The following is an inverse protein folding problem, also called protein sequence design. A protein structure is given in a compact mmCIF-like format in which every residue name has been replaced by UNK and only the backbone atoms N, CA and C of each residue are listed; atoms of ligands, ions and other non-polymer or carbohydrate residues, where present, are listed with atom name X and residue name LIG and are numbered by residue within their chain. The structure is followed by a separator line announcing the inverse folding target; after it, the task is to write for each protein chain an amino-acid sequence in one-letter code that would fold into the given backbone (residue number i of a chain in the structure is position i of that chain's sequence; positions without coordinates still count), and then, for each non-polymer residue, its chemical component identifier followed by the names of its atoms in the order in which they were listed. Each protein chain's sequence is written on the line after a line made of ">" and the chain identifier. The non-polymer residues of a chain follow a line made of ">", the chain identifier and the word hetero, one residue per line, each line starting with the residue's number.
data_IF_571114125018
#
_entry.id   IF_571114125018
#
_cell.length_a   1.000
_cell.length_b   1.000
_cell.length_c   1.000
_cell.angle_alpha   90.00
_cell.angle_beta   90.00
_cell.angle_gamma   90.00
#
_symmetry.space_group_name_H-M   'P 1'
#
loop_
_entity.id
_entity.type
_entity.pdbx_description
1 polymer ?
#
# COMPACT_ATOMS: atom_id res chain seq x y z
N UNK A 1 6.00 20.88 10.40
CA UNK A 1 5.01 20.03 9.00
C UNK A 1 5.60 18.24 9.39
N UNK A 2 4.64 17.67 9.40
CA UNK A 2 4.85 16.41 9.52
C UNK A 2 5.15 16.07 7.66
N UNK A 3 6.34 14.90 8.03
CA UNK A 3 7.01 14.64 6.81
C UNK A 3 6.27 13.38 6.52
N UNK A 4 5.80 12.72 5.45
CA UNK A 4 4.84 11.40 4.74
C UNK A 4 6.14 11.23 3.34
N UNK A 5 6.26 9.89 3.49
CA UNK A 5 6.78 9.18 2.50
C UNK A 5 5.86 8.20 2.18
N UNK A 6 5.46 8.41 0.67
CA UNK A 6 4.46 7.62 0.11
C UNK A 6 5.29 6.41 -0.79
N UNK A 7 5.77 5.17 -0.92
CA UNK A 7 5.94 4.59 -1.80
C UNK A 7 4.88 3.52 -2.38
N UNK A 8 5.54 3.76 -4.18
CA UNK A 8 4.02 3.48 -4.61
C UNK A 8 3.30 5.03 -5.03
N UNK A 9 4.01 5.76 -4.92
CA UNK A 9 2.83 7.04 -4.52
C UNK A 9 2.29 8.23 -5.60
N UNK A 10 3.14 6.94 -7.09
CA UNK A 10 3.07 7.82 -8.58
C UNK A 10 1.85 7.32 -9.29
N UNK A 11 0.95 6.31 -8.86
CA UNK A 11 0.01 6.09 -9.49
C UNK A 11 -1.62 5.58 -8.16
N UNK A 12 -2.67 5.25 -8.98
CA UNK A 12 -3.54 4.78 -8.06
C UNK A 12 -3.94 5.38 -6.50
N UNK A 13 -3.90 4.74 -5.84
CA UNK A 13 -4.53 4.45 -4.00
C UNK A 13 -2.94 5.54 -3.81
N UNK A 14 -1.60 4.98 -4.43
CA UNK A 14 -0.53 5.88 -3.45
C UNK A 14 -0.74 7.26 -4.55
N UNK A 15 -0.91 7.66 -5.34
CA UNK A 15 -1.50 8.96 -5.61
C UNK A 15 -2.41 9.77 -5.11
N UNK A 16 -3.40 9.33 -5.17
CA UNK A 16 -4.43 9.86 -4.05
C UNK A 16 -4.03 9.99 -3.11
N UNK A 17 -3.66 9.20 -1.94
CA UNK A 17 -2.98 8.99 -0.81
C UNK A 17 -2.20 10.62 -0.83
N UNK A 18 -0.94 10.39 -1.80
CA UNK A 18 0.29 11.62 -1.88
C UNK A 18 -0.86 12.76 -1.80
N UNK A 19 -2.03 13.19 -2.78
CA UNK A 19 -2.30 14.49 -3.14
C UNK A 19 -3.37 14.75 -1.78
N UNK A 20 -3.95 13.54 -0.82
CA UNK A 20 -4.61 14.24 0.25
C UNK A 20 -3.82 14.54 1.15
N UNK A 21 -2.82 13.93 1.41
CA UNK A 21 -1.45 14.15 1.85
C UNK A 21 -0.85 15.62 2.17
N UNK A 22 -0.83 16.03 1.27
CA UNK A 22 -0.46 17.27 0.49
C UNK A 22 -1.59 18.56 0.59
N UNK A 23 -3.03 18.49 0.38
CA UNK A 23 -4.03 18.95 0.83
C UNK A 23 -4.38 19.05 2.75
N UNK A 24 -4.05 18.05 3.20
CA UNK A 24 -4.09 17.84 4.73
C UNK A 24 -2.72 18.68 5.37
N UNK A 25 -1.93 19.57 4.53
CA UNK A 25 -0.86 19.77 5.20
C UNK A 25 0.87 19.33 5.47
N UNK A 26 0.58 17.91 4.82
CA UNK A 26 2.02 17.42 5.46
C UNK A 26 3.33 17.65 4.09
N UNK A 27 4.33 17.56 4.62
CA UNK A 27 5.14 17.70 3.36
C UNK A 27 5.18 16.35 2.93
N UNK A 28 5.22 15.98 1.57
CA UNK A 28 5.18 14.92 1.33
C UNK A 28 6.70 14.16 0.26
N UNK A 29 6.94 13.45 0.18
CA UNK A 29 7.74 12.53 -0.41
C UNK A 29 7.14 11.50 -1.23
N UNK A 30 6.93 11.82 -2.67
CA UNK A 30 6.56 10.54 -3.52
C UNK A 30 7.72 9.80 -4.14
N UNK A 31 7.14 8.19 -3.23
CA UNK A 31 8.53 6.89 -3.43
C UNK A 31 7.96 6.57 -5.06
N UNK A 32 8.72 6.24 -6.10
CA UNK A 32 8.56 5.27 -6.82
C UNK A 32 9.90 4.43 -7.50
N UNK A 33 9.60 3.58 -8.18
CA UNK A 33 10.68 2.65 -8.93
C UNK A 33 10.68 3.83 -10.56
N UNK A 34 9.61 4.35 -10.67
CA UNK A 34 9.96 5.23 -12.17
C UNK A 34 9.95 6.69 -11.38
N UNK A 35 11.25 7.33 -11.34
CA UNK A 35 11.19 8.38 -10.41
C UNK A 35 10.64 9.65 -11.27
N UNK A 36 10.92 9.41 -12.83
CA UNK A 36 10.14 10.52 -13.89
C UNK A 36 8.88 10.45 -13.47
N UNK A 37 7.85 9.08 -13.13
CA UNK A 37 6.56 9.26 -13.12
C UNK A 37 6.04 10.22 -11.30
N UNK A 38 6.69 9.90 -10.50
CA UNK A 38 7.17 10.41 -9.30
C UNK A 38 7.22 11.78 -9.62
N UNK A 39 8.66 12.13 -10.32
CA UNK A 39 8.54 13.58 -10.43
C UNK A 39 7.28 14.38 -11.25
N UNK A 40 6.60 13.82 -11.85
CA UNK A 40 5.47 14.45 -12.51
C UNK A 40 4.51 14.86 -11.83
N UNK A 41 4.32 13.62 -10.30
CA UNK A 41 3.23 14.07 -9.45
C UNK A 41 3.58 14.98 -8.59
N UNK A 42 4.93 14.52 -8.11
CA UNK A 42 5.00 15.48 -6.81
C UNK A 42 5.28 16.84 -7.22
N UNK A 43 5.42 17.51 -8.63
CA UNK A 43 5.51 18.78 -9.44
C UNK A 43 4.11 19.31 -9.40
N UNK A 44 3.14 18.82 -9.80
CA UNK A 44 2.24 18.60 -9.75
C UNK A 44 1.04 19.10 -8.25
N UNK A 45 1.91 18.53 -7.15
CA UNK A 45 0.89 19.19 -5.99
C UNK A 45 2.15 19.40 -4.89
N UNK A 46 3.20 20.20 -5.40
CA UNK A 46 3.66 20.78 -4.54
C UNK A 46 4.66 19.80 -3.86
N UNK A 47 4.97 18.63 -4.09
CA UNK A 47 5.70 17.75 -3.60
C UNK A 47 7.20 17.39 -3.81
N UNK A 48 8.01 16.55 -3.29
CA UNK A 48 9.56 15.98 -3.22
C UNK A 48 9.03 14.98 -4.05
N UNK A 49 10.42 13.88 -5.28
CA UNK A 49 10.30 13.21 -5.49
C UNK A 49 11.52 12.25 -5.21
N UNK A 50 11.38 10.64 -5.24
CA UNK A 50 12.66 9.96 -4.64
C UNK A 50 12.67 8.38 -5.30
N UNK A 51 13.83 8.08 -5.78
CA UNK A 51 13.02 6.68 -6.35
C UNK A 51 13.64 5.57 -5.51
N UNK A 52 12.63 4.64 -4.89
CA UNK A 52 12.14 3.36 -4.68
C UNK A 52 11.74 2.20 -5.29
N UNK A 53 12.62 1.48 -5.61
CA UNK A 53 12.04 0.04 -5.93
C UNK A 53 12.38 -0.80 -4.99
N UNK A 54 10.58 -1.20 -4.96
CA UNK A 54 10.79 -2.43 -3.39
C UNK A 54 11.60 -3.77 -4.01
N UNK A 55 11.96 -4.18 -4.90
CA UNK A 55 12.72 -5.43 -5.45
C UNK A 55 13.92 -4.65 -5.76
N UNK A 56 14.77 -3.57 -5.64
CA UNK A 56 16.09 -3.37 -5.24
C UNK A 56 16.41 -2.32 -3.62
N UNK A 57 17.01 -3.27 -3.13
CA UNK A 57 17.60 -2.69 -1.36
C UNK A 57 18.00 -1.33 -1.61
N UNK A 58 19.08 -1.28 -2.93
CA UNK A 58 20.56 -0.22 -2.75
C UNK A 58 19.22 1.44 -3.25
N UNK A 59 18.20 0.97 -3.92
CA UNK A 59 17.69 2.28 -4.05
C UNK A 59 16.77 2.81 -3.04
N UNK A 60 16.20 1.61 -1.96
CA UNK A 60 15.70 2.18 -0.66
C UNK A 60 16.60 2.94 0.00
N UNK A 61 17.47 2.11 0.55
CA UNK A 61 18.76 2.61 0.87
C UNK A 61 19.20 4.44 0.74
N UNK A 62 19.53 4.32 -0.54
CA UNK A 62 19.84 5.17 -1.02
C UNK A 62 18.61 6.50 -0.86
N UNK A 63 17.01 6.57 -0.70
CA UNK A 63 16.26 7.37 -0.20
C UNK A 63 16.67 7.64 1.35
N UNK A 64 16.66 6.31 1.93
CA UNK A 64 17.26 6.36 3.33
C UNK A 64 17.89 8.03 3.84
N UNK A 65 18.78 7.69 2.96
CA UNK A 65 19.88 8.49 3.09
C UNK A 65 19.54 9.92 2.63
N UNK A 66 18.94 10.18 1.81
CA UNK A 66 18.45 11.49 1.05
C UNK A 66 17.61 12.30 2.26
N UNK A 67 16.74 11.41 2.68
CA UNK A 67 16.03 11.37 3.99
C UNK A 67 16.17 11.77 5.63
N UNK A 68 17.55 12.01 5.64
CA UNK A 68 17.95 11.49 7.11
C UNK A 68 17.72 12.65 8.07
N UNK A 69 16.93 13.73 7.63
CA UNK A 69 16.84 14.87 8.56
C UNK A 69 15.32 14.21 9.07
N UNK A 70 14.48 12.61 9.03
CA UNK A 70 13.63 12.56 8.94
C UNK A 70 12.28 12.13 8.68
N UNK A 71 11.51 11.56 9.06
CA UNK A 71 9.63 10.98 8.37
C UNK A 71 8.94 11.13 9.72
N UNK A 72 7.95 11.69 9.47
CA UNK A 72 7.25 10.98 10.48
C UNK A 72 6.26 9.71 10.14
N UNK A 73 5.84 9.79 8.84
CA UNK A 73 4.76 8.96 8.09
C UNK A 73 5.43 7.52 6.87
N UNK A 74 4.95 6.72 6.73
CA UNK A 74 5.40 5.87 6.07
C UNK A 74 4.26 4.90 5.37
N UNK A 75 3.33 5.17 4.04
CA UNK A 75 2.63 4.41 3.18
C UNK A 75 3.65 3.56 2.70
N UNK A 76 2.86 2.61 2.34
CA UNK A 76 3.88 1.61 1.24
C UNK A 76 2.65 0.85 0.46
N UNK A 77 2.36 0.93 -1.06
CA UNK A 77 1.74 0.59 -1.61
C UNK A 77 1.65 -0.15 -2.94
N UNK A 78 3.02 -0.99 -3.03
CA UNK A 78 4.00 -1.09 -4.21
C UNK A 78 3.39 -2.74 -4.36
N UNK A 79 3.31 -3.31 -5.75
CA UNK A 79 2.82 -4.58 -5.66
C UNK A 79 3.79 -4.96 -7.00
N UNK A 80 3.82 -6.08 -7.44
CA UNK A 80 4.30 -7.22 -8.53
C UNK A 80 2.94 -8.08 -8.45
N UNK A 81 1.99 -8.25 -9.23
CA UNK A 81 0.72 -9.26 -9.01
C UNK A 81 1.54 -10.26 -10.54
N UNK A 82 1.07 -11.53 -9.56
CA UNK A 82 1.58 -12.75 -10.17
C UNK A 82 0.20 -13.69 -9.88
N UNK A 83 -0.87 -13.25 -11.21
CA UNK A 83 -2.33 -13.48 -10.73
C UNK A 83 -2.78 -14.83 -11.84
N UNK A 84 -1.94 -16.13 -11.33
CA UNK A 84 -2.62 -17.42 -12.27
C UNK A 84 -2.53 -18.38 -10.92
N UNK A 85 -2.93 -19.62 -11.58
CA UNK A 85 -3.73 -21.19 -11.02
C UNK A 85 -2.20 -21.83 -10.33
N UNK A 86 -1.86 -22.42 -9.86
CA UNK A 86 -0.97 -23.45 -9.36
C UNK A 86 -0.11 -24.00 -10.15
N UNK A 87 -1.25 -24.78 -11.09
CA UNK A 87 0.06 -25.28 -12.31
C UNK A 87 0.53 -24.44 -13.47
N UNK A 88 0.93 -22.98 -13.32
CA UNK A 88 1.19 -21.96 -14.07
C UNK A 88 1.87 -20.97 -13.12
N UNK A 89 2.54 -21.44 -12.20
CA UNK A 89 3.47 -20.54 -11.45
C UNK A 89 4.76 -20.49 -12.42
N UNK A 90 5.40 -19.68 -12.19
CA UNK A 90 6.40 -19.02 -12.85
C UNK A 90 7.27 -18.60 -11.51
N UNK A 91 8.46 -19.55 -11.15
CA UNK A 91 9.30 -18.99 -10.06
C UNK A 91 9.71 -17.61 -10.18
N UNK A 92 10.12 -16.95 -11.46
CA UNK A 92 10.60 -15.48 -10.96
C UNK A 92 9.93 -14.16 -10.97
N UNK A 93 8.29 -14.31 -11.18
CA UNK A 93 7.46 -13.88 -11.10
C UNK A 93 6.74 -14.08 -9.80
N UNK A 94 6.81 -15.40 -9.22
CA UNK A 94 6.77 -15.87 -7.77
C UNK A 94 7.79 -14.58 -6.92
N UNK A 95 9.21 -15.18 -7.02
CA UNK A 95 9.70 -14.35 -6.66
C UNK A 95 9.79 -12.83 -6.23
N UNK A 96 9.41 -12.28 -7.38
CA UNK A 96 9.07 -10.75 -7.47
C UNK A 96 7.62 -10.17 -6.81
N UNK A 97 6.86 -10.85 -6.75
CA UNK A 97 5.44 -10.68 -6.07
C UNK A 97 5.64 -10.88 -4.75
N UNK A 98 6.50 -11.95 -4.44
CA UNK A 98 7.03 -11.51 -2.83
C UNK A 98 7.85 -10.41 -2.35
N UNK A 99 8.79 -10.22 -3.34
CA UNK A 99 10.28 -9.18 -2.82
C UNK A 99 9.22 -7.80 -2.91
N UNK A 100 8.13 -7.46 -4.42
CA UNK A 100 7.70 -6.70 -3.69
C UNK A 100 6.48 -6.07 -2.59
N UNK A 101 5.82 -7.09 -2.70
CA UNK A 101 4.91 -6.85 -1.29
C UNK A 101 5.51 -7.60 -0.41
N UNK A 102 6.26 -8.46 0.47
CA UNK A 102 6.43 -8.65 1.78
C UNK A 102 8.28 -8.43 1.82
N UNK A 103 9.27 -8.65 1.65
CA UNK A 103 10.53 -8.48 1.60
C UNK A 103 11.00 -6.91 1.46
N UNK A 104 10.21 -6.28 0.16
CA UNK A 104 10.58 -4.82 0.10
C UNK A 104 10.17 -3.66 1.16
N UNK A 105 8.64 -3.95 1.65
CA UNK A 105 8.14 -3.20 2.68
C UNK A 105 9.06 -3.95 4.27
N UNK A 106 9.74 -4.73 4.37
CA UNK A 106 10.34 -5.63 5.58
C UNK A 106 11.77 -4.65 5.20
N UNK A 107 12.49 -4.46 4.14
CA UNK A 107 14.09 -3.58 4.03
C UNK A 107 13.28 -2.20 3.99
N UNK A 108 12.31 -1.64 4.01
CA UNK A 108 12.01 -0.26 4.18
C UNK A 108 11.87 0.23 5.23
N UNK A 109 11.13 -1.05 6.44
CA UNK A 109 11.24 -0.95 7.80
C UNK A 109 12.73 -0.85 8.32
N UNK A 110 13.51 -1.66 7.49
CA UNK A 110 15.19 -1.61 7.80
C UNK A 110 15.80 -0.28 7.83
N UNK A 111 15.72 0.10 7.17
CA UNK A 111 16.19 1.48 6.44
C UNK A 111 15.56 2.89 6.81
N UNK A 112 14.32 2.65 7.13
CA UNK A 112 13.33 3.98 7.37
C UNK A 112 13.43 3.98 8.98
N UNK A 113 13.35 2.99 10.04
CA UNK A 113 12.93 3.31 11.61
C UNK A 113 14.17 3.80 12.16
N UNK A 114 15.32 4.09 11.70
CA UNK A 114 15.84 5.05 12.25
C UNK A 114 15.83 6.60 12.25
N UNK A 115 15.08 6.43 11.13
CA UNK A 115 14.37 7.96 10.75
C UNK A 115 13.30 7.95 10.70
N UNK A 116 12.34 7.54 11.41
CA UNK A 116 10.98 8.10 11.48
C UNK A 116 10.87 8.45 13.40
N UNK A 117 10.04 9.36 13.49
CA UNK A 117 9.99 9.76 14.71
C UNK A 117 9.17 8.66 15.56
N UNK A 118 9.03 8.72 17.31
CA UNK A 118 8.74 8.42 18.07
C UNK A 118 7.47 8.51 17.72
N UNK A 119 6.44 9.13 17.57
CA UNK A 119 5.07 9.40 17.25
C UNK A 119 4.50 8.86 16.28
N UNK A 120 5.58 8.82 15.05
CA UNK A 120 5.03 8.54 13.43
C UNK A 120 4.42 7.23 13.55
N UNK A 121 3.99 6.81 12.17
CA UNK A 121 3.65 5.72 12.36
C UNK A 121 3.84 4.94 10.76
N UNK A 122 3.66 3.84 10.23
CA UNK A 122 3.82 3.28 9.23
C UNK A 122 2.53 2.45 8.71
N UNK A 123 2.18 2.68 7.60
CA UNK A 123 0.59 1.55 7.05
C UNK A 123 1.13 1.32 5.77
N UNK A 124 0.90 0.12 5.84
CA UNK A 124 1.25 -1.24 4.48
C UNK A 124 -0.04 -1.23 4.14
N UNK A 125 -0.26 -2.26 2.79
CA UNK A 125 -1.53 -2.21 2.25
C UNK A 125 -1.26 -3.85 1.56
N UNK A 126 -1.99 -4.26 2.29
CA UNK A 126 -2.88 -6.03 2.22
C UNK A 126 -3.96 -5.69 1.12
N UNK A 127 -4.77 -6.57 1.08
CA UNK A 127 -5.67 -6.79 0.35
C UNK A 127 -6.84 -7.89 0.77
N UNK A 128 -8.41 -7.31 -0.09
CA UNK A 128 -9.31 -8.37 0.54
C UNK A 128 -9.22 -9.70 -0.10
N UNK A 129 -8.22 -10.36 -0.72
CA UNK A 129 -7.78 -11.44 -1.34
C UNK A 129 -6.93 -12.80 -0.14
N UNK A 130 -6.53 -11.84 0.39
CA UNK A 130 -5.80 -12.73 2.14
C UNK A 130 -6.72 -13.37 2.40
N UNK A 131 -8.24 -12.70 2.44
CA UNK A 131 -9.40 -13.18 3.46
C UNK A 131 -10.50 -14.25 2.28
N UNK A 132 -10.59 -13.56 1.19
CA UNK A 132 -11.36 -14.16 0.13
C UNK A 132 -10.79 -15.11 -0.85
N UNK A 133 -10.33 -16.69 -0.72
CA UNK A 133 -9.75 -17.38 -1.57
C UNK A 133 -10.48 -17.36 -2.86
N UNK A 134 -9.72 -17.48 -4.09
CA UNK A 134 -10.66 -18.02 -5.48
C UNK A 134 -9.44 -18.35 -6.44
N UNK A 135 -9.71 -18.70 -7.73
CA UNK A 135 -8.51 -19.61 -9.06
C UNK A 135 -7.88 -18.15 -9.48
N UNK A 136 -6.32 -18.65 -8.94
CA UNK A 136 -5.63 -17.58 -9.60
C UNK A 136 -5.55 -16.65 -8.97
N UNK A 137 -5.85 -16.50 -7.67
CA UNK A 137 -5.62 -15.60 -6.01
C UNK A 137 -4.19 -15.98 -5.62
N UNK A 138 -3.64 -17.30 -5.31
CA UNK A 138 -2.54 -18.18 -4.75
C UNK A 138 -1.57 -16.97 -4.03
N UNK A 139 -0.93 -16.87 -5.01
CA UNK A 139 0.01 -15.61 -4.79
C UNK A 139 -0.49 -14.28 -3.88
N UNK A 140 -0.91 -13.80 -4.88
CA UNK A 140 -1.52 -12.45 -4.24
C UNK A 140 -2.64 -12.60 -2.45
N UNK A 141 -2.69 -13.96 -2.77
CA UNK A 141 -3.81 -14.21 -1.18
C UNK A 141 -2.53 -14.18 0.19
N UNK A 142 -1.61 -15.46 -0.59
CA UNK A 142 -0.66 -15.26 0.49
C UNK A 142 0.32 -14.33 0.57
N UNK A 143 0.85 -13.36 -0.02
CA UNK A 143 1.59 -12.01 0.30
C UNK A 143 0.70 -10.93 0.54
N UNK A 144 -0.40 -10.80 0.66
CA UNK A 144 -1.91 -9.76 1.61
C UNK A 144 -1.68 -10.61 2.97
N UNK A 145 -1.84 -11.87 3.06
CA UNK A 145 -1.66 -12.50 4.53
C UNK A 145 -0.23 -12.42 5.48
N UNK A 146 0.57 -12.46 4.55
CA UNK A 146 2.15 -11.99 4.73
C UNK A 146 2.42 -10.49 5.36
N UNK A 147 1.53 -9.81 4.50
CA UNK A 147 1.95 -8.32 5.19
C UNK A 147 1.04 -7.92 6.03
N UNK A 148 -0.49 -8.47 6.62
CA UNK A 148 -1.46 -8.31 7.67
C UNK A 148 -0.11 -8.75 9.03
N UNK A 149 0.49 -10.45 8.84
CA UNK A 149 1.22 -10.59 9.80
C UNK A 149 2.44 -9.62 9.85
N UNK A 150 3.10 -9.63 9.02
CA UNK A 150 4.38 -8.65 9.18
C UNK A 150 3.57 -7.23 9.60
N UNK A 151 2.77 -6.40 9.74
CA UNK A 151 2.43 -5.54 10.08
C UNK A 151 2.41 -5.60 11.60
N UNK A 152 1.35 -6.85 12.53
CA UNK A 152 1.28 -6.86 13.23
C UNK A 152 2.62 -7.29 13.94
N UNK A 153 3.99 -7.93 13.59
CA UNK A 153 5.42 -8.50 14.42
C UNK A 153 5.78 -6.66 13.87
N UNK A 154 6.10 -6.08 13.17
CA UNK A 154 6.72 -4.56 12.82
C UNK A 154 6.34 -3.81 13.90
N UNK A 155 4.32 -3.91 14.47
CA UNK A 155 4.46 -3.12 15.47
C UNK A 155 4.87 -3.23 16.84
N UNK A 156 5.06 -4.16 17.06
CA UNK A 156 6.19 -4.86 18.45
C UNK A 156 7.39 -4.32 18.07
N UNK A 157 8.26 -4.80 17.10
CA UNK A 157 9.63 -4.44 17.12
C UNK A 157 9.82 -3.04 16.56
N UNK A 158 9.54 -1.74 16.33
CA UNK A 158 9.32 -0.67 15.83
C UNK A 158 8.40 0.19 16.87
N UNK A 159 8.02 -0.33 18.17
CA UNK A 159 7.70 0.45 19.35
C UNK A 159 8.58 1.87 19.74
N UNK A 160 8.24 2.58 19.98
CA UNK A 160 6.83 3.19 19.95
C UNK A 160 6.13 3.61 18.44
N UNK A 161 6.80 3.52 17.50
CA UNK A 161 6.09 3.48 16.27
C UNK A 161 4.89 2.89 15.60
N UNK A 162 3.51 3.18 15.58
CA UNK A 162 2.60 2.51 15.08
C UNK A 162 2.87 1.95 13.63
N UNK A 163 2.42 0.48 13.41
CA UNK A 163 2.53 -0.08 12.56
C UNK A 163 1.21 -0.73 12.20
N UNK A 164 0.52 -0.61 11.02
CA UNK A 164 -0.94 -0.78 10.57
C UNK A 164 -0.98 -1.16 9.43
N UNK A 165 -1.84 -1.94 8.58
CA UNK A 165 -2.05 -2.52 7.35
C UNK A 165 -3.86 -2.30 6.96
N UNK A 166 -4.29 -1.97 5.73
CA UNK A 166 -5.35 -2.04 5.03
C UNK A 166 -5.65 -2.76 4.04
N UNK A 167 -6.98 -3.35 4.45
CA UNK A 167 -6.96 -4.42 3.39
C UNK A 167 -8.20 -4.15 2.36
N UNK A 168 -8.26 -3.06 1.53
CA UNK A 168 -9.28 -2.79 0.74
C UNK A 168 -9.56 -3.99 -0.14
N UNK A 169 -10.98 -3.95 -0.71
CA UNK A 169 -11.60 -4.74 -1.35
C UNK A 169 -11.40 -4.61 -3.17
N UNK A 170 -12.36 -4.47 -3.87
CA UNK A 170 -12.23 -3.83 -5.41
C UNK A 170 -12.32 -2.31 -5.33
N UNK A 171 -11.65 -1.78 -5.48
CA UNK A 171 -11.80 -0.38 -5.35
C UNK A 171 -11.47 0.25 -6.96
N UNK A 172 -12.25 1.58 -7.10
CA UNK A 172 -12.44 2.30 -8.68
C UNK A 172 -11.00 3.12 -8.01
N UNK A 173 -9.92 2.98 -8.26
CA UNK A 173 -8.52 3.69 -8.20
C UNK A 173 -7.85 4.06 -9.41
N UNK A 174 -8.53 4.03 -10.58
CA UNK A 174 -7.87 3.97 -12.01
C UNK A 174 -6.83 2.53 -11.83
N UNK A 175 -6.67 1.67 -11.31
CA UNK A 175 -5.91 0.59 -11.15
C UNK A 175 -6.33 -0.79 -12.34
N UNK A 176 -7.76 -0.72 -12.64
CA UNK A 176 -8.61 -1.18 -13.20
C UNK A 176 -8.72 -0.89 -14.61
N UNK A 177 -8.24 0.68 -14.98
CA UNK A 177 -8.78 1.43 -16.38
C UNK A 177 -8.01 -0.02 -17.78
N UNK A 178 -6.70 -0.03 -17.34
CA UNK A 178 -6.57 -0.91 -18.16
C UNK A 178 -7.14 -2.12 -18.73
N UNK A 179 -8.21 -2.36 -17.70
CA UNK A 179 -9.75 -3.37 -18.59
C UNK A 179 -10.15 -3.19 -19.58
N UNK A 180 -10.17 -1.67 -20.05
CA UNK A 180 -11.18 -1.33 -20.99
C UNK A 180 -12.85 -1.55 -20.64
N UNK A 181 -13.45 -1.62 -21.63
CA UNK A 181 -15.23 -2.27 -21.76
C UNK A 181 -15.31 -3.42 -20.60
N UNK A 182 -14.03 -4.23 -19.77
CA UNK A 182 -14.61 -5.38 -19.34
C UNK A 182 -14.29 -4.75 -17.89
N UNK A 183 -13.77 -3.37 -17.51
CA UNK A 183 -13.63 -2.58 -16.02
C UNK A 183 -15.64 -2.46 -15.16
N UNK A 184 -16.49 -2.11 -15.86
CA UNK A 184 -17.63 -1.62 -15.13
C UNK A 184 -18.12 -3.36 -15.15
N UNK A 185 -18.16 -4.48 -15.72
CA UNK A 185 -18.56 -5.95 -15.46
C UNK A 185 -17.57 -6.12 -13.72
N UNK A 186 -16.36 -5.68 -13.86
CA UNK A 186 -15.63 -5.84 -12.74
C UNK A 186 -16.35 -5.49 -11.91
N UNK A 187 -16.35 -4.08 -11.58
CA UNK A 187 -17.21 -3.45 -10.50
C UNK A 187 -18.13 -3.70 -10.13
N UNK A 188 -19.21 -3.77 -11.20
CA UNK A 188 -20.66 -4.80 -11.14
C UNK A 188 -20.21 -5.97 -10.52
N UNK A 189 -19.98 -6.82 -10.73
CA UNK A 189 -19.68 -7.89 -9.62
C UNK A 189 -18.83 -7.89 -8.33
N UNK A 190 -17.83 -7.00 -8.39
CA UNK A 190 -17.93 -6.40 -6.70
C UNK A 190 -18.44 -6.32 -5.82
N UNK A 191 -19.50 -4.95 -6.51
CA UNK A 191 -20.44 -4.28 -5.57
C UNK A 191 -21.57 -5.34 -4.90
N UNK A 192 -21.70 -6.27 -6.27
CA UNK A 192 -22.58 -7.50 -5.55
C UNK A 192 -22.06 -8.37 -4.60
N UNK A 193 -20.90 -8.49 -4.67
CA UNK A 193 -19.81 -9.35 -3.93
C UNK A 193 -19.89 -8.31 -2.25
N UNK A 194 -20.51 -7.41 -1.92
CA UNK A 194 -20.25 -6.74 -1.04
C UNK A 194 -21.64 -6.35 0.06
N UNK A 195 -21.21 -6.34 1.37
CA UNK A 195 -22.80 -6.11 1.96
C UNK A 195 -23.23 -4.43 2.13
N UNK A 196 -22.83 -3.68 1.54
CA UNK A 196 -22.92 -2.36 1.62
C UNK A 196 -23.55 -1.91 -0.28
N UNK A 197 -23.42 -3.12 -0.81
CA UNK A 197 -24.18 -2.84 -1.98
C UNK A 197 -23.66 -2.18 -2.97
N UNK A 198 -22.42 -1.80 -2.66
CA UNK A 198 -21.05 -0.88 -3.79
C UNK A 198 -19.60 -1.44 -3.57
N UNK A 199 -19.28 -1.29 -4.69
CA UNK A 199 -17.63 -1.40 -5.19
C UNK A 199 -16.98 0.11 -4.04
N UNK A 200 -15.54 -0.15 -3.75
CA UNK A 200 -15.11 0.65 -2.81
C UNK A 200 -14.45 1.68 -4.23
N UNK A 201 -14.60 3.29 -3.62
CA UNK A 201 -14.14 4.11 -3.81
C UNK A 201 -12.76 4.60 -3.43
N UNK A 202 -11.94 5.38 -4.12
CA UNK A 202 -10.52 5.92 -3.62
C UNK A 202 -10.30 6.56 -2.42
N UNK A 203 -11.67 7.48 -2.31
CA UNK A 203 -11.93 8.08 -0.89
C UNK A 203 -11.96 7.08 0.58
N UNK A 204 -12.47 5.98 0.21
CA UNK A 204 -12.85 5.23 1.18
C UNK A 204 -11.66 4.83 1.61
N UNK A 205 -10.63 3.94 0.93
CA UNK A 205 -9.18 3.82 1.05
C UNK A 205 -7.94 4.80 1.80
N UNK A 206 -8.43 5.99 1.32
CA UNK A 206 -7.18 7.28 1.53
C UNK A 206 -8.32 8.27 2.56
N UNK A 207 -9.28 7.97 3.40
CA UNK A 207 -9.56 8.35 4.81
C UNK A 207 -9.76 7.43 5.35
N UNK A 208 -9.11 6.19 5.19
CA UNK A 208 -9.03 4.77 6.22
C UNK A 208 -7.63 5.38 6.38
N UNK A 209 -6.46 5.29 5.07
CA UNK A 209 -5.36 5.60 5.73
C UNK A 209 -4.58 7.08 6.23
N UNK A 210 -5.12 7.87 5.55
CA UNK A 210 -5.16 9.58 6.81
C UNK A 210 -5.96 9.19 8.45
N UNK A 211 -6.67 8.67 8.49
CA UNK A 211 -6.99 8.26 9.84
C UNK A 211 -5.87 7.36 10.64
N UNK A 212 -5.48 6.36 10.07
CA UNK A 212 -4.44 5.26 10.71
C UNK A 212 -2.75 6.47 10.95
N UNK A 213 -2.59 7.57 10.30
CA UNK A 213 -1.57 8.33 10.55
C UNK A 213 -1.66 8.93 11.60
N UNK A 214 -3.02 9.19 11.90
CA UNK A 214 -3.34 9.73 13.20
C UNK A 214 -3.94 9.37 14.75
N UNK A 215 -4.30 7.85 14.33
CA UNK A 215 -4.96 7.31 15.55
C UNK A 215 -3.82 6.50 16.60
N UNK A 216 -3.65 7.44 17.22
CA UNK A 216 -2.50 7.35 18.46
C UNK A 216 -2.43 6.23 19.00
N UNK A 217 -3.83 5.52 19.08
CA UNK A 217 -3.67 3.97 19.54
C UNK A 217 -4.14 2.87 18.95
N UNK A 218 -3.91 2.61 17.97
CA UNK A 218 -4.24 1.87 16.62
C UNK A 218 -2.71 1.36 16.29
N UNK A 219 -2.24 0.41 16.36
CA UNK A 219 -0.51 -0.42 16.56
C UNK A 219 -1.28 -1.81 16.60
N UNK A 220 -0.52 -2.27 15.01
CA UNK A 220 -0.37 -4.22 15.24
C UNK A 220 -1.75 -4.69 14.40
N UNK A 221 -2.39 -3.67 13.65
CA UNK A 221 -4.07 -3.72 13.30
C UNK A 221 -4.12 -3.69 12.14
N UNK A 222 -4.97 -4.68 11.19
CA UNK A 222 -5.01 -4.56 9.97
C UNK A 222 -6.55 -4.03 9.75
N UNK A 223 -7.04 -2.90 8.76
CA UNK A 223 -8.36 -2.46 8.73
C UNK A 223 -9.04 -2.86 7.35
N UNK A 224 -10.11 -3.59 7.63
CA UNK A 224 -10.40 -3.73 6.12
C UNK A 224 -11.64 -2.86 5.63
N UNK A 225 -11.02 -2.56 4.49
CA UNK A 225 -11.85 -1.44 3.65
C UNK A 225 -12.64 -2.01 2.63
N UNK A 226 -13.17 -3.17 2.60
CA UNK A 226 -14.06 -3.98 1.45
C UNK A 226 -15.39 -4.40 1.50
N UNK A 227 -16.52 -3.23 2.06
CA UNK A 227 -17.64 -3.04 2.45
C UNK A 227 -18.16 -4.62 2.60
N UNK A 228 -17.37 -5.05 3.75
CA UNK A 228 -18.42 -6.64 4.29
C UNK A 228 -17.68 -8.19 3.34
N UNK A 229 -16.78 -7.88 2.50
CA UNK A 229 -16.74 -8.72 1.32
C UNK A 229 -16.47 -9.80 1.89
N UNK A 230 -15.27 -10.06 2.61
CA UNK A 230 -14.81 -11.42 3.21
C UNK A 230 -16.12 -12.28 4.24
N UNK A 231 -17.28 -11.36 4.23
CA UNK A 231 -17.92 -12.06 5.28
C UNK A 231 -19.25 -12.40 4.45
N UNK A 232 -19.68 -12.16 2.91
CA UNK A 232 -20.58 -12.26 2.16
C UNK A 232 -20.00 -14.04 1.12
N UNK A 233 -20.76 -14.93 1.40
CA UNK A 233 -20.81 -16.02 0.39
C UNK A 233 -21.17 -15.89 -0.58
N UNK A 234 -20.10 -16.46 -1.39
CA UNK A 234 -20.03 -16.48 -2.83
C UNK A 234 -21.25 -16.96 -3.56
#
# INVERSE_FOLDING_TARGET
>A
MERILVIGGARALGAAVARRAVKDGYDVVVGARDLAAADVLAREIGATAVRVDLQDESTIAAAAERLKDGIDHLVTTGSAPHDVRATELDRDKLLAAFTAKVVGPLLVAKHFTPLLRPTGSMVMFSGVVGWRPGPGSLVKGITNGAVEYAARHLAADLAPVRVNAVSPGVVDSGAWDRLGDNKAGLLSKSAAGTFVGRHGETEDVVDTVMWLLRAGFVSGETIHIEGGARHKSA
#
